data_IF_136347633496
#
_entry.id   IF_136347633496
#
_cell.length_a   1.000
_cell.length_b   1.000
_cell.length_c   1.000
_cell.angle_alpha   90.00
_cell.angle_beta   90.00
_cell.angle_gamma   90.00
#
_symmetry.space_group_name_H-M   'P 1'
#
loop_
_entity.id
_entity.type
_entity.pdbx_description
1 polymer ?
#
# COMPACT_ATOMS: atom_id res chain seq x y z
N UNK A 1 2.06 21.30 -37.44
CA UNK A 1 1.40 20.13 -36.39
C UNK A 1 0.23 20.64 -35.65
N UNK A 2 -0.66 19.92 -35.88
CA UNK A 2 -1.75 20.35 -35.23
C UNK A 2 -1.62 19.80 -33.53
N UNK A 3 -2.02 20.27 -32.77
CA UNK A 3 -1.95 19.99 -31.70
C UNK A 3 -3.03 18.94 -31.60
N UNK A 4 -2.59 17.43 -30.94
CA UNK A 4 -2.86 16.28 -30.63
C UNK A 4 -4.22 16.72 -28.99
N UNK A 5 -5.39 16.42 -29.50
CA UNK A 5 -6.18 16.36 -27.92
C UNK A 5 -6.31 15.01 -27.67
N UNK A 6 -5.66 15.14 -26.12
CA UNK A 6 -4.99 14.27 -25.48
C UNK A 6 -4.65 14.75 -24.11
N UNK A 7 -4.24 13.52 -23.22
CA UNK A 7 -3.36 13.81 -22.12
C UNK A 7 -2.02 14.21 -22.38
N UNK A 8 -1.43 15.15 -21.79
CA UNK A 8 -0.04 15.76 -22.11
C UNK A 8 1.06 14.80 -21.80
N UNK A 9 0.37 14.02 -20.91
CA UNK A 9 1.37 12.90 -21.30
C UNK A 9 0.23 11.05 -20.92
N UNK A 10 1.30 10.32 -21.39
CA UNK A 10 -0.34 8.73 -21.64
C UNK A 10 0.16 7.95 -20.17
N UNK A 11 1.33 8.75 -19.12
CA UNK A 11 0.91 8.09 -18.15
C UNK A 11 0.97 8.69 -16.80
N UNK A 12 0.44 8.33 -15.67
CA UNK A 12 0.71 9.38 -14.37
C UNK A 12 1.31 8.22 -13.25
N UNK A 13 2.58 8.81 -12.80
CA UNK A 13 3.26 8.02 -11.79
C UNK A 13 2.36 8.79 -10.31
N UNK A 14 1.76 8.06 -9.46
CA UNK A 14 0.78 8.36 -8.12
C UNK A 14 1.54 7.98 -7.08
N UNK A 15 3.09 7.26 -6.91
CA UNK A 15 3.51 6.88 -5.83
C UNK A 15 2.50 6.14 -4.84
N UNK A 16 2.52 5.85 -3.84
CA UNK A 16 2.49 5.17 -2.69
C UNK A 16 0.49 5.59 -1.95
N UNK A 17 -0.30 4.87 -2.44
CA UNK A 17 -1.54 5.14 -2.04
C UNK A 17 -1.63 4.36 -1.30
N UNK A 18 -2.32 4.58 0.26
CA UNK A 18 -2.89 4.11 1.53
C UNK A 18 -4.52 3.35 1.21
N UNK A 19 -4.12 2.42 1.53
CA UNK A 19 -5.72 1.51 1.20
C UNK A 19 -6.36 1.61 1.92
N UNK A 20 -6.71 2.64 3.08
CA UNK A 20 -7.23 2.85 3.70
C UNK A 20 -8.04 4.29 3.24
N UNK A 21 -7.17 5.62 3.16
CA UNK A 21 -7.32 6.16 2.21
C UNK A 21 -7.74 6.75 0.95
N UNK A 22 -7.16 5.87 -0.31
CA UNK A 22 -7.19 6.16 -1.14
C UNK A 22 -6.66 7.75 -1.97
N UNK A 23 -6.88 7.95 -2.79
CA UNK A 23 -6.28 9.10 -3.51
C UNK A 23 -7.23 10.06 -4.34
N UNK A 24 -6.81 11.42 -4.13
CA UNK A 24 -7.75 12.34 -5.27
C UNK A 24 -6.68 13.09 -5.78
N UNK A 25 -6.50 13.07 -7.21
CA UNK A 25 -5.30 13.60 -8.02
C UNK A 25 -6.15 14.16 -9.07
N UNK A 26 -5.64 15.02 -9.41
CA UNK A 26 -6.29 16.02 -10.46
C UNK A 26 -4.97 16.20 -11.90
N UNK A 27 -5.69 16.05 -13.08
CA UNK A 27 -4.54 16.04 -14.12
C UNK A 27 -5.34 17.10 -15.00
N UNK A 28 -4.79 17.30 -16.51
CA UNK A 28 -5.03 18.32 -17.54
C UNK A 28 -5.49 17.14 -18.85
N UNK A 29 -6.28 17.60 -19.60
CA UNK A 29 -7.11 16.75 -20.68
C UNK A 29 -6.62 18.24 -21.65
N UNK A 30 -5.53 18.02 -22.63
CA UNK A 30 -5.63 19.24 -23.69
C UNK A 30 -6.33 19.01 -25.03
N UNK A 31 -7.54 19.78 -25.33
CA UNK A 31 -8.10 19.53 -26.22
C UNK A 31 -7.68 20.31 -27.69
N UNK A 32 -6.41 20.96 -27.66
CA UNK A 32 -5.83 21.51 -28.62
C UNK A 32 -6.64 23.06 -29.34
N UNK A 33 -6.43 22.61 -30.89
CA UNK A 33 -6.76 24.20 -30.55
C UNK A 33 -8.21 24.50 -30.83
N UNK A 34 -9.31 23.43 -31.37
CA UNK A 34 -10.53 23.30 -31.85
C UNK A 34 -11.12 23.38 -30.49
N UNK A 35 -11.90 23.93 -29.72
CA UNK A 35 -12.12 24.63 -29.01
C UNK A 35 -13.77 24.08 -28.87
N UNK A 36 -14.31 23.12 -29.92
CA UNK A 36 -15.56 22.80 -30.05
C UNK A 36 -15.46 21.34 -29.83
N UNK A 37 -14.35 20.94 -29.47
CA UNK A 37 -14.12 19.33 -29.26
C UNK A 37 -14.94 19.35 -27.66
N UNK A 38 -16.13 18.13 -28.06
CA UNK A 38 -17.12 17.87 -26.67
C UNK A 38 -16.36 16.10 -26.37
N UNK A 39 -16.12 16.29 -25.15
CA UNK A 39 -16.24 15.16 -24.21
C UNK A 39 -17.56 13.96 -23.96
N UNK A 40 -17.15 13.31 -24.59
CA UNK A 40 -18.32 12.07 -24.45
C UNK A 40 -18.39 11.41 -23.50
N UNK A 41 -17.82 10.38 -23.05
CA UNK A 41 -17.40 9.39 -21.79
C UNK A 41 -16.17 9.05 -21.89
N UNK A 42 -16.35 9.22 -20.32
CA UNK A 42 -14.81 8.78 -19.25
C UNK A 42 -15.27 7.66 -18.72
N UNK A 43 -14.18 6.82 -18.74
CA UNK A 43 -14.41 5.33 -18.36
C UNK A 43 -13.32 5.04 -18.05
N UNK A 44 -13.24 3.93 -16.71
CA UNK A 44 -12.15 3.42 -15.61
C UNK A 44 -12.03 1.99 -15.98
N UNK A 45 -11.10 1.50 -15.67
CA UNK A 45 -10.47 -0.24 -15.80
C UNK A 45 -10.52 -1.05 -14.50
N UNK A 46 -11.27 0.02 -13.26
CA UNK A 46 -11.90 -0.78 -12.18
C UNK A 46 -12.84 0.18 -11.17
N UNK A 47 -13.82 0.09 -11.05
CA UNK A 47 -14.79 0.61 -9.91
C UNK A 47 -14.11 0.43 -8.94
N UNK A 48 -13.13 0.64 -8.95
CA UNK A 48 -12.27 1.81 -7.31
C UNK A 48 -11.64 3.00 -7.81
N UNK A 49 -11.27 3.03 -8.78
CA UNK A 49 -11.15 4.42 -9.59
C UNK A 49 -12.17 4.93 -10.66
N UNK A 50 -12.42 6.12 -10.29
CA UNK A 50 -13.39 6.63 -11.21
C UNK A 50 -12.68 8.36 -11.62
N UNK A 51 -13.14 8.85 -12.28
CA UNK A 51 -12.64 10.55 -13.24
C UNK A 51 -14.12 10.79 -13.55
N UNK A 52 -13.45 11.66 -13.54
CA UNK A 52 -15.21 13.05 -13.93
C UNK A 52 -14.20 14.44 -14.43
N UNK A 53 -14.67 15.00 -15.30
CA UNK A 53 -14.54 16.29 -15.02
C UNK A 53 -14.52 17.41 -14.14
N UNK A 54 -13.75 18.45 -13.92
CA UNK A 54 -13.81 19.28 -12.60
C UNK A 54 -14.77 20.46 -13.45
N UNK A 55 -16.07 20.88 -13.17
CA UNK A 55 -16.80 22.00 -13.37
C UNK A 55 -16.11 23.07 -13.05
N UNK A 56 -16.35 24.70 -13.93
CA UNK A 56 -15.53 25.54 -13.19
C UNK A 56 -14.86 26.85 -14.17
N UNK A 57 -14.59 27.67 -14.33
CA UNK A 57 -13.65 28.40 -14.91
C UNK A 57 -12.82 28.63 -14.04
N UNK A 58 -11.95 27.94 -14.44
CA UNK A 58 -10.09 27.90 -13.80
C UNK A 58 -9.85 28.96 -14.90
N UNK A 59 -9.60 30.32 -14.04
CA UNK A 59 -9.06 31.24 -15.44
C UNK A 59 -7.59 30.99 -15.26
N UNK A 60 -7.06 30.04 -15.00
CA UNK A 60 -5.94 29.57 -14.94
C UNK A 60 -5.13 29.10 -16.14
N UNK A 61 -6.26 27.66 -16.15
CA UNK A 61 -6.49 27.19 -17.52
C UNK A 61 -6.87 27.56 -18.67
N UNK A 62 -6.01 27.42 -20.47
CA UNK A 62 -6.24 27.88 -21.46
C UNK A 62 -8.15 27.23 -21.48
N UNK A 63 -8.37 28.16 -22.40
CA UNK A 63 -9.84 27.51 -23.13
C UNK A 63 -9.89 25.98 -23.94
N UNK A 64 -8.98 25.54 -23.85
CA UNK A 64 -8.43 24.38 -25.04
C UNK A 64 -8.22 23.17 -24.00
N UNK A 65 -8.05 23.64 -22.62
CA UNK A 65 -7.51 22.53 -21.76
C UNK A 65 -8.87 22.56 -20.59
N UNK A 66 -8.91 20.81 -20.45
CA UNK A 66 -10.41 20.95 -19.24
C UNK A 66 -9.36 19.95 -18.15
N UNK A 67 -9.70 20.18 -16.82
CA UNK A 67 -9.13 19.74 -15.47
C UNK A 67 -9.54 18.24 -15.37
N UNK A 68 -9.13 17.09 -15.17
CA UNK A 68 -10.08 15.53 -14.52
C UNK A 68 -9.53 15.33 -13.24
N UNK A 69 -10.11 14.82 -12.11
CA UNK A 69 -10.23 14.74 -11.27
C UNK A 69 -10.67 12.79 -11.08
N UNK A 70 -9.37 12.26 -10.80
CA UNK A 70 -9.40 10.94 -10.59
C UNK A 70 -9.60 10.49 -9.21
N UNK A 71 -10.19 10.04 -8.77
CA UNK A 71 -10.75 9.54 -7.44
C UNK A 71 -10.35 8.03 -7.20
N UNK A 72 -9.44 7.50 -6.11
CA UNK A 72 -8.92 6.31 -5.93
C UNK A 72 -9.71 6.32 -4.67
N UNK A 73 -10.80 5.17 -4.93
CA UNK A 73 -11.45 4.66 -3.27
C UNK A 73 -10.49 3.66 -2.39
N UNK A 74 -10.78 4.42 -0.87
CA UNK A 74 -10.17 3.32 -0.55
C UNK A 74 -10.64 2.02 -0.08
N UNK A 75 -10.00 1.00 0.48
CA UNK A 75 -9.89 -0.46 0.25
C UNK A 75 -9.95 -1.29 -0.63
N UNK A 76 -8.54 -0.40 -1.49
CA UNK A 76 -7.51 -1.57 -2.38
C UNK A 76 -6.97 -2.15 -1.27
N UNK A 77 -6.60 -3.79 -2.01
CA UNK A 77 -5.35 -4.29 -1.70
C UNK A 77 -3.96 -4.23 -2.02
N UNK A 78 -3.09 -4.15 -0.70
CA UNK A 78 -1.54 -3.87 -0.71
C UNK A 78 -1.26 -4.46 -2.37
N UNK A 79 -0.55 -3.72 -2.66
CA UNK A 79 0.33 -4.33 -3.98
C UNK A 79 0.37 -3.28 -4.68
N UNK A 80 0.60 -3.68 -6.34
CA UNK A 80 0.95 -3.13 -7.53
C UNK A 80 -0.54 -2.63 -8.10
N UNK A 81 -0.65 -1.45 -8.32
CA UNK A 81 -1.67 -0.52 -9.23
C UNK A 81 -1.71 -0.08 -10.36
N UNK A 82 -2.24 -0.65 -11.12
CA UNK A 82 -1.38 -0.22 -12.76
C UNK A 82 -3.47 -0.47 -13.24
N UNK A 83 -4.06 1.22 -13.61
CA UNK A 83 -5.04 1.22 -13.89
C UNK A 83 -4.98 2.51 -15.18
N UNK A 84 -6.25 2.64 -15.93
CA UNK A 84 -6.52 3.45 -16.89
C UNK A 84 -7.55 4.04 -17.05
N UNK A 85 -7.16 5.62 -17.49
CA UNK A 85 -8.47 6.42 -17.95
C UNK A 85 -8.84 6.51 -19.47
N UNK A 86 -10.09 6.26 -19.97
CA UNK A 86 -10.00 6.73 -20.91
C UNK A 86 -10.87 7.48 -21.49
N UNK A 87 -10.57 8.49 -22.36
CA UNK A 87 -11.71 9.19 -22.65
C UNK A 87 -11.94 9.36 -24.30
N UNK A 88 -13.59 9.19 -24.33
CA UNK A 88 -14.26 9.26 -25.76
C UNK A 88 -14.32 10.37 -25.93
N UNK A 89 -14.34 11.38 -27.22
CA UNK A 89 -15.20 11.79 -27.81
C UNK A 89 -16.45 12.22 -28.35
N UNK A 90 -16.94 13.00 -28.41
CA UNK A 90 -18.47 12.83 -28.85
C UNK A 90 -18.31 12.53 -30.73
N UNK A 91 -17.60 13.03 -31.13
CA UNK A 91 -17.11 12.74 -32.64
C UNK A 91 -16.53 11.35 -32.78
N UNK A 92 -17.10 10.70 -33.53
CA UNK A 92 -16.79 9.11 -33.92
C UNK A 92 -15.27 8.81 -34.66
N UNK A 93 -14.77 10.16 -35.25
CA UNK A 93 -13.46 9.98 -35.80
C UNK A 93 -12.16 10.17 -35.03
N UNK A 94 -12.56 10.90 -33.68
CA UNK A 94 -11.01 11.18 -33.03
C UNK A 94 -10.79 9.36 -32.02
N UNK A 95 -9.80 9.20 -31.59
CA UNK A 95 -9.39 8.10 -31.39
C UNK A 95 -9.81 8.81 -29.70
N UNK A 96 -9.62 7.89 -28.88
CA UNK A 96 -10.19 7.81 -27.56
C UNK A 96 -8.23 8.32 -26.50
N UNK A 97 -8.72 9.08 -26.31
CA UNK A 97 -7.37 9.42 -25.30
C UNK A 97 -7.38 8.58 -23.98
N UNK A 98 -5.84 7.76 -23.79
CA UNK A 98 -5.86 6.95 -22.39
C UNK A 98 -4.95 7.39 -21.73
N UNK A 99 -4.90 7.40 -20.55
CA UNK A 99 -3.96 7.83 -19.39
C UNK A 99 -3.97 6.44 -18.58
N UNK A 100 -2.53 5.94 -18.45
CA UNK A 100 -2.28 5.24 -17.64
C UNK A 100 -1.65 5.71 -16.04
N UNK A 101 -2.66 5.14 -15.16
CA UNK A 101 -2.26 5.07 -14.09
C UNK A 101 -1.58 4.18 -12.92
N UNK A 102 -0.58 4.85 -12.63
CA UNK A 102 0.92 3.33 -11.98
C UNK A 102 1.11 4.20 -10.28
N UNK A 103 1.02 2.97 -9.22
CA UNK A 103 1.36 3.20 -8.29
C UNK A 103 1.89 2.00 -7.03
N UNK A 104 1.86 2.21 -5.75
CA UNK A 104 1.88 1.07 -5.30
C UNK A 104 1.01 1.26 -3.92
N UNK A 105 -0.56 0.74 -3.97
CA UNK A 105 -1.28 0.49 -2.55
C UNK A 105 -0.31 -0.25 -1.30
N UNK A 106 -0.15 0.81 -0.45
CA UNK A 106 0.46 0.25 0.65
C UNK A 106 -0.59 0.22 1.84
N UNK A 107 -0.46 -1.36 2.68
CA UNK A 107 -1.34 -1.43 4.18
C UNK A 107 -0.57 0.13 4.89
N UNK A 108 -2.04 0.00 6.05
CA UNK A 108 -1.70 1.55 6.70
C UNK A 108 -0.71 0.75 8.01
N UNK A 109 -0.36 -0.19 8.09
CA UNK A 109 0.43 -0.41 8.84
C UNK A 109 1.87 -1.70 8.47
N UNK A 110 3.10 -1.02 8.59
CA UNK A 110 4.12 -1.82 7.72
C UNK A 110 4.36 -2.51 9.13
N UNK A 111 5.29 -3.86 8.57
CA UNK A 111 5.53 -4.68 9.57
C UNK A 111 7.13 -5.09 8.95
N UNK A 112 8.35 -4.99 10.06
CA UNK A 112 9.29 -5.61 8.81
C UNK A 112 10.54 -6.22 10.25
N UNK A 113 11.00 -7.47 10.25
CA UNK A 113 10.83 -8.13 8.63
C UNK A 113 9.52 -9.04 8.94
N UNK A 114 8.93 -9.38 7.33
CA UNK A 114 7.82 -10.11 6.88
C UNK A 114 7.60 -11.23 7.30
N UNK A 115 8.93 -11.93 7.89
CA UNK A 115 9.43 -13.30 8.28
C UNK A 115 10.12 -13.36 9.56
N UNK A 116 10.16 -14.41 10.47
CA UNK A 116 11.48 -14.47 11.34
C UNK A 116 12.07 -15.81 11.15
N UNK A 117 13.33 -16.14 10.98
CA UNK A 117 14.12 -17.06 10.72
C UNK A 117 15.46 -17.15 12.44
N UNK A 118 15.45 -18.55 12.81
CA UNK A 118 15.82 -18.75 13.85
C UNK A 118 16.84 -20.14 13.53
N UNK A 119 18.03 -19.99 13.79
CA UNK A 119 18.94 -21.14 13.68
C UNK A 119 19.42 -21.78 15.01
N UNK A 120 19.01 -22.89 15.79
CA UNK A 120 19.31 -23.68 16.55
C UNK A 120 20.37 -24.82 16.73
N UNK A 121 21.78 -24.57 17.07
CA UNK A 121 22.78 -25.57 16.78
C UNK A 121 23.60 -26.08 18.51
N UNK A 122 24.10 -27.78 18.69
CA UNK A 122 24.08 -27.60 20.24
C UNK A 122 25.70 -27.01 20.29
N UNK A 123 26.07 -26.87 18.92
CA UNK A 123 27.76 -26.95 19.15
C UNK A 123 28.14 -25.36 19.30
N UNK A 124 27.09 -24.29 19.67
CA UNK A 124 27.40 -23.24 20.34
C UNK A 124 27.04 -22.47 21.55
N UNK A 125 27.88 -22.72 22.75
CA UNK A 125 27.30 -21.90 23.88
C UNK A 125 26.48 -20.78 23.90
N UNK A 126 25.07 -21.15 23.83
CA UNK A 126 24.10 -19.82 23.68
C UNK A 126 24.80 -18.65 25.10
N UNK A 127 25.00 -17.75 25.28
CA UNK A 127 25.04 -16.54 26.09
C UNK A 127 24.06 -16.03 25.51
N UNK A 128 22.52 -16.53 26.09
CA UNK A 128 21.42 -15.59 26.39
C UNK A 128 20.64 -16.31 25.02
N UNK A 129 18.86 -16.59 25.31
CA UNK A 129 18.11 -16.86 24.40
C UNK A 129 18.32 -15.88 22.90
N UNK A 130 18.17 -16.50 21.74
CA UNK A 130 18.43 -15.75 20.35
C UNK A 130 17.08 -14.59 20.41
N UNK A 131 17.25 -14.02 20.02
CA UNK A 131 15.98 -12.56 19.68
C UNK A 131 15.80 -12.07 18.98
N UNK A 132 14.42 -11.65 18.10
CA UNK A 132 14.36 -11.32 16.70
C UNK A 132 13.43 -9.54 16.67
N UNK A 133 13.38 -8.44 16.40
CA UNK A 133 12.99 -7.59 16.46
C UNK A 133 11.65 -6.83 15.31
N UNK A 134 10.73 -7.22 15.65
CA UNK A 134 9.33 -6.91 14.11
C UNK A 134 9.46 -5.77 14.35
N UNK A 135 9.56 -4.53 13.91
CA UNK A 135 9.47 -2.96 14.14
C UNK A 135 7.66 -3.14 13.22
N UNK A 136 6.74 -2.01 13.90
CA UNK A 136 5.59 -2.08 13.61
C UNK A 136 5.42 -0.70 13.46
N UNK A 137 5.17 0.06 12.05
CA UNK A 137 4.93 1.54 12.08
C UNK A 137 3.61 1.50 10.84
N UNK A 138 3.44 2.36 11.73
CA UNK A 138 1.98 3.52 11.17
C UNK A 138 2.51 4.56 9.76
N UNK A 139 1.67 4.06 8.85
CA UNK A 139 1.89 4.51 7.89
C UNK A 139 1.32 5.96 7.38
N UNK A 140 -0.16 6.07 8.34
CA UNK A 140 -1.26 6.81 8.30
C UNK A 140 -1.26 8.34 8.82
N UNK A 141 0.13 8.00 9.78
CA UNK A 141 0.07 8.90 11.24
C UNK A 141 -1.06 9.49 11.85
N UNK A 142 -1.92 9.69 11.09
CA UNK A 142 -3.45 9.86 11.71
C UNK A 142 -4.64 9.30 11.54
N UNK A 143 -5.10 8.24 12.36
CA UNK A 143 -5.27 8.19 13.79
C UNK A 143 -4.00 7.31 14.33
N UNK A 144 -3.58 7.46 15.77
CA UNK A 144 -2.64 6.85 15.86
C UNK A 144 -2.85 5.37 16.15
N UNK A 145 -1.65 4.42 16.01
CA UNK A 145 -1.85 3.02 15.92
C UNK A 145 -1.36 2.55 17.35
N UNK A 146 -1.94 2.00 18.04
CA UNK A 146 -1.69 1.53 18.76
C UNK A 146 -1.75 -0.56 18.80
N UNK A 147 -0.33 -0.99 19.51
CA UNK A 147 0.26 -2.27 19.47
C UNK A 147 -0.13 -2.78 20.98
N UNK A 148 -1.34 -3.35 20.77
CA UNK A 148 -2.31 -3.99 22.26
C UNK A 148 -1.86 -5.26 22.46
N UNK A 149 -0.92 -5.87 22.28
CA UNK A 149 -0.40 -7.43 22.46
C UNK A 149 0.48 -7.52 21.49
N UNK A 150 1.24 -9.27 21.45
CA UNK A 150 1.65 -9.93 20.76
C UNK A 150 1.33 -11.43 21.48
N UNK A 151 1.26 -12.26 20.64
CA UNK A 151 0.99 -13.71 21.22
C UNK A 151 2.09 -14.06 19.96
N UNK A 152 1.97 -15.89 20.35
CA UNK A 152 2.55 -16.69 20.18
C UNK A 152 2.13 -18.10 20.29
N UNK A 153 0.92 -18.59 19.28
CA UNK A 153 0.27 -19.87 19.84
C UNK A 153 0.49 -21.04 20.20
N UNK A 154 2.02 -20.99 19.83
CA UNK A 154 2.77 -22.38 19.70
C UNK A 154 3.96 -22.51 21.14
N UNK A 155 3.86 -20.74 21.66
CA UNK A 155 4.14 -20.46 22.97
C UNK A 155 5.46 -20.85 23.55
N UNK A 156 6.33 -20.57 21.59
CA UNK A 156 7.48 -20.94 22.14
C UNK A 156 8.70 -19.40 22.24
N UNK A 157 8.05 -18.40 21.97
CA UNK A 157 8.34 -17.23 22.55
C UNK A 157 7.39 -16.36 23.92
N UNK A 158 8.78 -15.71 24.40
CA UNK A 158 8.47 -14.44 25.06
C UNK A 158 8.66 -13.30 24.61
N UNK A 159 7.11 -12.70 24.18
CA UNK A 159 7.04 -11.28 23.07
C UNK A 159 7.11 -10.07 24.36
N UNK A 160 7.96 -9.66 23.90
CA UNK A 160 8.14 -7.90 24.57
C UNK A 160 7.31 -6.84 23.24
N UNK A 161 6.70 -5.82 23.79
CA UNK A 161 5.93 -4.55 22.90
C UNK A 161 6.84 -3.68 23.42
N UNK A 162 7.65 -3.04 22.67
CA UNK A 162 8.31 -1.83 23.07
C UNK A 162 8.02 -0.49 21.98
N UNK A 163 7.20 0.70 22.74
CA UNK A 163 6.52 1.53 22.04
C UNK A 163 8.38 2.52 21.68
N UNK A 164 8.42 2.72 20.45
CA UNK A 164 9.26 3.52 20.34
C UNK A 164 8.93 5.21 19.89
N UNK A 165 7.55 5.26 19.47
CA UNK A 165 7.20 6.59 18.81
C UNK A 165 6.00 6.41 19.17
N UNK A 166 5.51 7.46 20.01
CA UNK A 166 3.50 6.74 20.51
C UNK A 166 3.00 7.09 19.09
N UNK A 167 1.65 6.10 19.04
CA UNK A 167 0.96 5.93 17.75
C UNK A 167 1.62 5.45 16.45
N UNK A 168 2.90 5.54 16.44
CA UNK A 168 3.93 5.86 15.30
C UNK A 168 4.76 4.76 15.10
N UNK A 169 5.25 4.09 16.12
CA UNK A 169 6.56 2.89 16.07
C UNK A 169 6.55 2.34 17.25
N UNK A 170 6.47 1.13 16.83
CA UNK A 170 6.90 0.05 17.82
C UNK A 170 8.05 -1.18 17.43
N UNK A 171 8.52 -2.21 18.53
CA UNK A 171 9.07 -3.02 18.14
C UNK A 171 8.39 -3.85 19.29
N UNK A 172 8.30 -5.21 18.38
CA UNK A 172 8.07 -6.06 19.11
C UNK A 172 9.42 -7.60 19.47
N UNK A 173 9.54 -7.25 20.06
CA UNK A 173 10.70 -8.23 20.66
C UNK A 173 10.60 -10.01 20.69
N UNK A 174 10.53 -10.61 19.87
CA UNK A 174 10.76 -12.13 20.09
C UNK A 174 11.99 -12.96 20.75
N UNK A 175 11.60 -13.22 22.04
CA UNK A 175 12.89 -13.71 22.11
C UNK A 175 12.35 -15.46 22.24
N UNK A 176 13.13 -16.53 21.69
CA UNK A 176 12.89 -17.96 21.27
C UNK A 176 13.30 -18.62 22.86
N UNK A 177 12.49 -19.25 23.61
CA UNK A 177 12.67 -19.90 24.58
C UNK A 177 13.38 -21.28 24.18
N UNK A 178 13.69 -22.23 25.18
CA UNK A 178 14.22 -23.52 25.11
C UNK A 178 13.46 -24.31 24.34
N UNK A 179 14.00 -24.62 23.10
CA UNK A 179 13.16 -25.40 22.31
C UNK A 179 14.02 -26.59 21.67
N UNK A 180 13.55 -27.95 22.35
CA UNK A 180 14.26 -29.32 21.77
C UNK A 180 13.56 -29.55 20.50
N UNK A 181 14.70 -30.00 19.59
CA UNK A 181 14.69 -30.62 18.24
C UNK A 181 15.03 -31.55 17.60
N UNK A 182 14.88 -32.48 16.83
CA UNK A 182 15.72 -33.75 16.13
C UNK A 182 16.71 -32.56 15.11
N UNK A 183 18.15 -33.05 14.75
CA UNK A 183 18.75 -32.62 13.84
C UNK A 183 18.32 -32.53 12.83
N UNK A 184 18.25 -31.34 11.84
CA UNK A 184 17.29 -31.54 10.59
C UNK A 184 15.74 -31.00 10.82
N UNK A 185 15.51 -31.40 11.78
CA UNK A 185 13.72 -30.90 12.08
C UNK A 185 13.44 -29.17 11.68
N UNK A 186 12.54 -28.81 11.51
CA UNK A 186 12.09 -27.75 11.45
C UNK A 186 10.97 -27.48 11.98
N UNK A 187 10.48 -26.36 12.51
CA UNK A 187 9.01 -25.97 13.45
C UNK A 187 8.92 -25.10 12.32
N UNK A 188 7.56 -24.59 12.33
CA UNK A 188 6.98 -23.14 11.74
C UNK A 188 5.88 -22.87 12.54
N UNK A 189 5.42 -21.69 12.69
CA UNK A 189 4.57 -20.93 13.01
C UNK A 189 4.04 -19.54 13.01
N UNK A 190 3.47 -18.85 13.63
CA UNK A 190 3.01 -17.16 13.66
C UNK A 190 3.76 -16.43 14.88
N UNK A 191 4.00 -15.77 14.92
CA UNK A 191 3.48 -14.27 16.21
C UNK A 191 2.65 -13.71 15.43
N UNK A 192 1.68 -13.89 16.22
CA UNK A 192 0.28 -12.88 15.99
C UNK A 192 0.48 -11.27 16.87
N UNK A 193 0.27 -10.24 16.37
CA UNK A 193 0.23 -8.37 16.72
C UNK A 193 -0.79 -8.37 16.47
N UNK A 194 -1.56 -7.63 17.69
CA UNK A 194 -2.72 -7.24 17.64
C UNK A 194 -2.54 -5.80 18.32
N UNK A 195 -3.45 -4.80 17.09
CA UNK A 195 -3.68 -3.48 17.12
C UNK A 195 -5.04 -3.37 17.11
N UNK A 196 -5.14 -1.81 17.66
CA UNK A 196 -6.52 -1.14 17.13
C UNK A 196 -6.64 -0.85 15.82
N UNK A 197 -5.73 -0.69 14.86
CA UNK A 197 -6.95 -0.51 13.52
C UNK A 197 -7.59 -1.39 12.55
N UNK A 198 -8.61 -1.26 12.37
CA UNK A 198 -10.11 -1.94 11.98
C UNK A 198 -9.51 -3.11 10.89
N UNK A 199 -8.51 -2.03 10.12
CA UNK A 199 -8.29 -3.60 8.75
C UNK A 199 -7.41 -3.79 9.20
N UNK A 200 -6.55 -3.86 9.65
CA UNK A 200 -5.24 -4.66 10.66
C UNK A 200 -5.42 -4.62 11.92
N UNK A 201 -6.45 -5.11 12.12
CA UNK A 201 -6.33 -6.06 13.89
C UNK A 201 -5.74 -6.82 14.37
N UNK A 202 -5.15 -7.51 13.26
CA UNK A 202 -4.31 -9.12 13.58
C UNK A 202 -3.17 -9.20 12.21
N UNK A 203 -1.89 -8.96 12.57
CA UNK A 203 -0.85 -9.11 11.67
C UNK A 203 0.00 -9.94 11.77
N UNK A 204 0.09 -11.02 11.26
CA UNK A 204 0.66 -12.49 11.36
C UNK A 204 1.86 -12.42 10.84
N UNK A 205 3.18 -12.90 11.49
CA UNK A 205 4.21 -12.90 10.99
C UNK A 205 4.26 -14.58 11.19
N UNK A 206 4.91 -15.00 9.90
CA UNK A 206 5.74 -16.80 10.26
C UNK A 206 6.59 -16.22 10.31
N UNK A 207 7.22 -17.51 11.55
CA UNK A 207 8.25 -18.04 11.41
C UNK A 207 9.16 -19.10 11.06
N UNK A 208 10.16 -19.44 11.01
CA UNK A 208 10.86 -20.25 11.27
C UNK A 208 11.86 -20.63 11.64
N UNK A 209 12.04 -21.96 13.04
CA UNK A 209 13.38 -22.76 13.85
C UNK A 209 13.93 -24.11 13.26
N UNK A 210 14.98 -23.96 13.02
CA UNK A 210 15.66 -24.86 12.13
C UNK A 210 16.70 -25.41 12.83
N UNK A 211 16.98 -26.78 13.14
CA UNK A 211 18.15 -27.12 13.92
C UNK A 211 18.80 -27.65 12.76
N UNK A 212 20.33 -27.31 13.38
CA UNK A 212 21.69 -27.43 12.25
C UNK A 212 22.30 -28.56 13.17
#
# INVERSE_FOLDING_TARGET
MEAEVGFETSSLSIGDVLASKGLVQVTTLDLGKDTTVQIGEITTSSPLVKARLIEGIDTTISSAQRKLEITIAPGLTAGLLSEKVTVRFKDDVRPASILYLYGIVVNDIEVMPLALAFVVSDSVPRQGNPSRSIRVTNKRQDPPVEVLGANDPGGLFTLTVVEKQRGQQYDVIATLGKVELAPGAVLSGNVVITTNHPGQSEIKIPYRIERK
#
